data_IF_482970840035
#
_entry.id   IF_482970840035
#
_cell.length_a   1.000
_cell.length_b   1.000
_cell.length_c   1.000
_cell.angle_alpha   90.00
_cell.angle_beta   90.00
_cell.angle_gamma   90.00
#
_symmetry.space_group_name_H-M   'P 1'
#
loop_
_entity.id
_entity.type
_entity.pdbx_description
1 polymer ?
#
# COMPACT_ATOMS: atom_id res chain seq x y z
N UNK A 1 3.08 -12.40 -22.15
CA UNK A 1 4.12 -11.46 -21.89
C UNK A 1 3.31 -10.06 -21.81
N UNK A 2 3.33 -9.28 -20.63
CA UNK A 2 2.94 -8.10 -20.89
C UNK A 2 4.20 -7.47 -21.04
N UNK A 3 3.91 -6.26 -21.70
CA UNK A 3 5.09 -5.21 -22.51
C UNK A 3 5.43 -4.33 -20.87
N UNK A 4 4.63 -4.62 -20.12
CA UNK A 4 5.03 -3.96 -18.84
C UNK A 4 4.90 -4.74 -17.39
N UNK A 5 5.40 -4.68 -16.12
CA UNK A 5 5.22 -5.84 -15.35
C UNK A 5 3.83 -5.01 -14.54
N UNK A 6 3.07 -5.55 -14.12
CA UNK A 6 1.93 -5.67 -13.43
C UNK A 6 2.12 -5.18 -12.07
N UNK A 7 3.29 -5.64 -11.59
CA UNK A 7 3.59 -5.29 -10.13
C UNK A 7 5.19 -4.73 -10.58
N UNK A 8 4.89 -2.95 -10.41
CA UNK A 8 6.24 -2.22 -10.66
C UNK A 8 6.40 -0.91 -9.25
N UNK A 9 7.03 -1.57 -8.04
CA UNK A 9 6.93 -0.53 -6.67
C UNK A 9 7.99 -1.06 -6.21
N UNK A 10 8.36 0.32 -4.95
CA UNK A 10 9.62 0.11 -3.90
C UNK A 10 9.21 -1.67 -3.11
N UNK A 11 10.27 -2.40 -2.90
CA UNK A 11 10.30 -3.05 -1.93
C UNK A 11 9.23 -3.24 -0.84
N UNK A 12 10.13 -2.19 -0.25
CA UNK A 12 9.16 -1.69 1.27
C UNK A 12 7.66 -1.39 0.89
N UNK A 13 7.46 -0.62 -0.16
CA UNK A 13 5.76 -0.26 -0.50
C UNK A 13 5.06 -1.84 -0.67
N UNK A 14 5.58 -2.81 -1.51
CA UNK A 14 5.34 -4.27 -2.15
C UNK A 14 4.81 -5.20 -0.47
N UNK A 15 5.64 -5.13 0.58
CA UNK A 15 5.41 -5.55 1.64
C UNK A 15 4.77 -4.96 2.68
N UNK A 16 4.36 -3.69 2.61
CA UNK A 16 3.61 -2.17 3.28
C UNK A 16 4.12 -1.90 4.28
N UNK A 17 5.69 -2.39 4.22
CA UNK A 17 6.91 -1.57 5.33
C UNK A 17 6.80 -0.16 5.15
N UNK A 18 6.65 0.40 4.21
CA UNK A 18 7.37 1.79 3.48
C UNK A 18 8.71 1.64 3.82
N UNK A 19 9.27 3.17 3.56
CA UNK A 19 10.41 2.90 3.85
C UNK A 19 11.38 2.75 5.37
N UNK A 20 12.10 2.03 5.07
CA UNK A 20 12.85 1.36 6.53
C UNK A 20 12.13 -0.29 6.40
N UNK A 21 12.89 -0.71 7.48
CA UNK A 21 12.57 -1.62 7.99
C UNK A 21 11.96 -1.54 8.88
N UNK A 22 10.24 -1.81 9.28
CA UNK A 22 9.66 -1.24 10.24
C UNK A 22 8.77 -2.61 10.80
N UNK A 23 8.99 -3.66 11.46
CA UNK A 23 8.22 -5.04 11.82
C UNK A 23 6.75 -4.68 11.93
N UNK A 24 5.88 -5.62 11.46
CA UNK A 24 4.57 -4.93 11.34
C UNK A 24 3.94 -7.13 10.99
N UNK A 25 2.47 -7.03 11.45
CA UNK A 25 1.75 -8.15 10.51
C UNK A 25 0.66 -7.85 10.69
N UNK A 26 -0.26 -8.25 8.86
CA UNK A 26 -1.11 -7.83 8.88
C UNK A 26 -1.90 -9.49 8.74
N UNK A 27 -2.98 -9.74 8.32
CA UNK A 27 -3.45 -10.83 7.21
C UNK A 27 -2.65 -11.46 6.28
N UNK A 28 -2.01 -10.37 5.58
CA UNK A 28 -1.55 -10.74 4.27
C UNK A 28 -0.19 -10.25 3.98
N UNK A 29 0.50 -9.41 4.98
CA UNK A 29 2.06 -9.10 4.60
C UNK A 29 2.27 -9.08 6.21
N UNK A 30 3.56 -9.36 5.95
CA UNK A 30 4.31 -9.23 7.87
C UNK A 30 5.98 -8.80 7.51
N UNK A 31 6.76 -7.70 8.09
CA UNK A 31 7.96 -7.71 8.39
C UNK A 31 8.08 -8.18 9.77
N UNK A 32 9.45 -9.12 9.97
CA UNK A 32 9.76 -9.21 10.98
C UNK A 32 11.53 -9.20 11.05
N UNK A 33 12.14 -8.55 11.48
CA UNK A 33 13.58 -7.97 11.89
C UNK A 33 13.91 -9.00 12.78
N UNK A 34 13.42 -9.94 13.28
CA UNK A 34 14.20 -10.88 14.59
C UNK A 34 14.75 -11.78 13.56
N UNK A 35 13.95 -12.36 12.58
CA UNK A 35 13.91 -13.42 11.66
C UNK A 35 15.81 -13.37 10.77
N UNK A 36 16.11 -13.10 10.49
CA UNK A 36 17.35 -12.78 9.94
C UNK A 36 18.69 -12.43 10.09
N UNK A 37 18.87 -12.25 11.39
CA UNK A 37 20.27 -11.73 11.78
C UNK A 37 20.37 -10.38 11.62
N UNK A 38 21.28 -9.62 11.14
CA UNK A 38 21.56 -8.22 10.43
C UNK A 38 20.43 -7.73 9.63
N UNK A 39 19.44 -8.48 8.94
CA UNK A 39 18.21 -8.10 8.05
C UNK A 39 16.99 -8.08 8.32
N UNK A 40 16.04 -8.16 7.70
CA UNK A 40 14.73 -8.60 7.75
C UNK A 40 14.17 -9.67 7.11
N UNK A 41 13.12 -10.78 7.38
CA UNK A 41 12.19 -11.27 6.74
C UNK A 41 11.26 -10.34 6.53
N UNK A 42 10.74 -10.32 5.43
CA UNK A 42 9.76 -9.91 4.27
C UNK A 42 8.35 -11.24 3.77
N UNK A 43 7.06 -10.98 3.70
CA UNK A 43 6.60 -11.73 3.75
C UNK A 43 5.22 -11.27 2.87
N UNK A 44 4.70 -11.95 1.89
CA UNK A 44 3.26 -11.29 1.14
C UNK A 44 2.85 -12.12 1.07
N UNK A 45 1.84 -12.82 1.33
CA UNK A 45 0.57 -13.52 1.11
C UNK A 45 -0.42 -13.73 0.04
N UNK A 46 0.01 -12.17 -0.88
CA UNK A 46 -1.08 -11.99 -1.88
C UNK A 46 -0.95 -13.13 -2.77
N UNK A 47 -2.46 -13.43 -3.12
CA UNK A 47 -2.24 -14.59 -4.38
C UNK A 47 -1.95 -13.99 -5.90
N UNK A 48 -1.23 -14.65 -6.73
CA UNK A 48 -1.06 -13.75 -7.92
C UNK A 48 -1.06 -14.61 -9.20
N UNK A 49 -2.50 -14.74 -9.53
CA UNK A 49 -2.45 -15.99 -10.64
C UNK A 49 -2.05 -15.23 -11.95
N UNK A 50 -1.12 -16.41 -12.55
CA UNK A 50 -0.87 -16.21 -13.81
C UNK A 50 -1.28 -17.42 -14.67
N UNK A 51 -1.85 -17.11 -15.99
CA UNK A 51 -2.00 -17.56 -17.20
C UNK A 51 -1.07 -19.31 -17.64
N UNK A 52 0.64 -18.48 -17.84
CA UNK A 52 1.55 -19.29 -18.53
C UNK A 52 2.82 -19.27 -17.84
N UNK A 53 3.28 -17.90 -17.82
CA UNK A 53 4.52 -18.11 -16.60
C UNK A 53 4.23 -16.91 -15.90
N UNK A 54 5.41 -16.81 -15.04
CA UNK A 54 5.77 -15.30 -14.07
C UNK A 54 7.44 -14.95 -14.07
N UNK A 55 7.34 -14.26 -13.91
CA UNK A 55 8.69 -13.58 -13.94
C UNK A 55 8.69 -12.48 -12.59
N UNK A 56 9.85 -12.77 -11.70
CA UNK A 56 10.01 -12.04 -10.79
C UNK A 56 11.47 -11.38 -10.76
N UNK A 57 11.43 -10.09 -10.37
CA UNK A 57 12.50 -9.66 -10.82
C UNK A 57 12.57 -8.44 -9.46
N UNK A 58 13.84 -8.31 -8.85
CA UNK A 58 14.53 -7.64 -7.92
C UNK A 58 15.47 -6.34 -8.30
N UNK A 59 15.54 -5.56 -8.30
CA UNK A 59 16.33 -4.12 -8.97
C UNK A 59 16.80 -3.14 -7.84
N UNK A 60 18.55 -3.98 -7.86
CA UNK A 60 19.21 -2.53 -6.79
C UNK A 60 19.48 -1.14 -7.09
N UNK A 61 18.57 -0.66 -7.04
CA UNK A 61 19.19 0.63 -7.30
C UNK A 61 20.20 1.84 -6.40
N UNK A 62 20.65 0.84 -5.38
CA UNK A 62 21.48 1.31 -4.80
C UNK A 62 22.72 1.20 -5.22
N UNK A 63 23.94 2.44 -4.21
CA UNK A 63 25.20 1.56 -4.93
C UNK A 63 25.86 0.99 -4.12
N UNK A 64 25.52 0.29 -3.46
CA UNK A 64 26.12 -1.26 -2.91
C UNK A 64 25.73 -2.42 -3.13
N UNK A 65 26.19 -3.38 -3.07
CA UNK A 65 25.75 -4.55 -2.83
C UNK A 65 24.78 -4.98 -1.52
N UNK A 66 23.69 -5.41 -2.11
CA UNK A 66 22.86 -6.22 -1.30
C UNK A 66 22.39 -7.95 -1.93
N UNK A 67 22.91 -8.80 -0.44
CA UNK A 67 22.50 -10.01 -0.23
C UNK A 67 21.02 -10.30 -0.02
N UNK A 68 20.14 -11.25 -0.71
CA UNK A 68 18.82 -10.97 -0.66
C UNK A 68 18.47 -12.59 -0.95
N UNK A 69 17.76 -13.43 -0.42
CA UNK A 69 17.46 -14.79 -0.52
C UNK A 69 15.68 -14.33 -0.68
N UNK A 70 15.51 -14.59 -2.18
CA UNK A 70 13.79 -14.72 -3.04
C UNK A 70 13.34 -16.19 -2.52
N UNK A 71 11.90 -16.11 -1.77
CA UNK A 71 11.74 -17.69 -1.58
C UNK A 71 10.04 -17.24 -2.38
N UNK A 72 9.64 -18.48 -2.87
CA UNK A 72 8.01 -18.24 -3.61
C UNK A 72 7.68 -19.80 -3.38
N UNK A 73 6.19 -19.42 -3.53
CA UNK A 73 5.45 -20.94 -3.43
C UNK A 73 4.63 -20.85 -4.03
N UNK A 74 4.52 -21.67 -5.27
CA UNK A 74 3.15 -21.78 -6.77
C UNK A 74 2.63 -23.20 -6.05
N UNK A 75 1.69 -22.97 -6.98
CA UNK A 75 0.62 -24.63 -7.43
C UNK A 75 0.38 -23.79 -8.75
N UNK A 76 -0.08 -25.63 -9.39
CA UNK A 76 -0.67 -25.39 -10.72
C UNK A 76 -2.35 -25.64 -9.56
N UNK A 77 -3.33 -24.54 -10.34
CA UNK A 77 -4.81 -24.06 -10.08
C UNK A 77 -5.54 -23.96 -11.64
N UNK A 78 -6.27 -24.74 -12.07
CA UNK A 78 -6.99 -24.61 -13.48
C UNK A 78 -7.70 -23.86 -13.38
N UNK A 79 -8.19 -23.51 -12.12
CA UNK A 79 -9.37 -21.85 -11.94
C UNK A 79 -8.24 -20.43 -12.37
N UNK A 80 -7.00 -20.78 -12.24
CA UNK A 80 -6.10 -19.37 -12.62
C UNK A 80 -6.38 -18.70 -14.06
N UNK A 81 -7.43 -19.60 -14.58
CA UNK A 81 -7.53 -18.95 -16.39
C UNK A 81 -8.52 -18.26 -16.53
N UNK A 82 -9.50 -18.28 -15.44
CA UNK A 82 -10.74 -17.65 -14.95
C UNK A 82 -10.45 -16.60 -13.89
N UNK A 83 -9.08 -16.51 -13.28
CA UNK A 83 -9.06 -15.61 -11.53
C UNK A 83 -8.49 -14.21 -12.63
N UNK A 84 -8.67 -13.17 -11.06
CA UNK A 84 -8.46 -11.43 -12.16
C UNK A 84 -6.48 -11.63 -11.98
N UNK A 85 -6.19 -10.52 -12.59
CA UNK A 85 -4.33 -11.05 -12.08
C UNK A 85 -4.10 -9.78 -11.14
N UNK A 86 -3.04 -10.15 -10.32
CA UNK A 86 -2.76 -8.82 -9.33
C UNK A 86 -2.08 -8.01 -9.94
N UNK A 87 -2.29 -6.65 -9.97
CA UNK A 87 -1.80 -5.58 -9.96
C UNK A 87 -1.57 -4.59 -8.76
N UNK A 88 -0.38 -3.96 -8.78
CA UNK A 88 0.10 -2.86 -8.23
C UNK A 88 0.77 -1.56 -8.47
N UNK A 89 0.67 -0.36 -8.54
CA UNK A 89 0.95 0.51 -8.90
C UNK A 89 1.53 1.39 -7.97
N UNK A 90 2.59 2.35 -8.43
CA UNK A 90 3.41 2.93 -7.30
C UNK A 90 3.11 4.50 -7.75
N UNK A 91 3.09 5.50 -6.69
CA UNK A 91 2.84 6.67 -7.41
C UNK A 91 3.66 7.28 -6.82
N UNK A 92 4.68 8.56 -6.60
CA UNK A 92 5.15 9.45 -5.95
C UNK A 92 4.51 10.85 -6.21
N UNK A 93 4.12 11.72 -5.24
CA UNK A 93 3.82 12.92 -5.23
C UNK A 93 5.01 13.98 -4.09
N UNK A 94 5.44 14.86 -4.46
CA UNK A 94 6.63 15.78 -3.95
C UNK A 94 5.42 17.37 -3.97
N UNK A 95 5.86 17.52 -2.76
CA UNK A 95 5.03 19.28 -2.58
C UNK A 95 3.52 19.14 -2.64
N UNK A 96 2.91 18.12 -1.78
CA UNK A 96 1.23 18.02 -1.82
C UNK A 96 1.08 18.98 -0.82
N UNK A 97 0.14 19.96 -0.89
CA UNK A 97 -0.60 20.80 -0.54
C UNK A 97 -2.04 20.19 0.31
N UNK A 98 -2.15 21.22 1.37
CA UNK A 98 -3.11 20.60 1.91
C UNK A 98 -4.21 22.04 1.76
N UNK A 99 -5.20 22.25 2.47
CA UNK A 99 -5.63 23.38 2.61
C UNK A 99 -6.51 23.46 3.74
N UNK A 100 -6.93 24.14 4.39
CA UNK A 100 -7.21 24.23 5.92
C UNK A 100 -8.70 24.76 5.63
N UNK A 101 -9.63 23.91 6.20
CA UNK A 101 -11.09 24.18 5.87
C UNK A 101 -11.59 23.28 4.65
N UNK A 102 -12.88 23.80 4.27
CA UNK A 102 -13.03 22.98 2.71
C UNK A 102 -12.46 23.37 1.82
N UNK A 103 -11.71 22.30 2.14
CA UNK A 103 -10.55 22.15 0.23
C UNK A 103 -11.23 21.69 -0.70
N UNK A 104 -10.41 21.70 -1.96
CA UNK A 104 -11.28 21.34 -3.00
C UNK A 104 -9.90 20.84 -3.77
N UNK A 105 -8.96 20.78 -2.92
CA UNK A 105 -7.60 20.11 -3.59
C UNK A 105 -7.73 18.57 -3.21
N UNK A 106 -7.98 17.68 -4.21
CA UNK A 106 -8.32 16.35 -4.20
C UNK A 106 -6.57 15.24 -4.64
N UNK A 107 -6.22 14.70 -3.87
CA UNK A 107 -5.28 13.66 -4.46
C UNK A 107 -5.13 12.62 -5.33
N UNK A 108 -5.26 12.47 -6.45
CA UNK A 108 -5.36 11.10 -7.16
C UNK A 108 -4.68 10.17 -6.15
N UNK A 109 -5.04 9.03 -5.48
CA UNK A 109 -3.97 8.19 -5.22
C UNK A 109 -4.16 6.78 -5.73
N UNK A 110 -4.87 6.39 -7.00
CA UNK A 110 -5.41 5.28 -8.19
C UNK A 110 -6.13 5.83 -9.22
N UNK A 111 -6.11 6.14 -9.99
CA UNK A 111 -6.83 6.06 -11.56
C UNK A 111 -6.61 4.34 -12.62
N UNK A 112 -7.73 3.71 -12.80
CA UNK A 112 -7.90 2.76 -13.41
C UNK A 112 -8.82 3.34 -14.68
N UNK A 113 -8.28 2.77 -15.87
CA UNK A 113 -9.47 3.05 -17.24
C UNK A 113 -9.69 1.75 -17.73
N UNK A 114 -10.41 1.69 -18.28
CA UNK A 114 -10.59 0.33 -18.98
C UNK A 114 -10.62 -1.35 -18.08
N UNK A 115 -11.19 -2.26 -18.28
CA UNK A 115 -11.00 -3.65 -17.99
C UNK A 115 -12.31 -3.19 -16.81
N UNK A 116 -12.71 -4.57 -15.98
CA UNK A 116 -13.42 -5.40 -14.81
C UNK A 116 -12.11 -5.38 -13.61
N UNK A 117 -12.71 -4.88 -12.56
CA UNK A 117 -11.30 -5.23 -11.64
C UNK A 117 -11.55 -5.06 -9.96
N UNK A 118 -11.19 -5.31 -8.78
CA UNK A 118 -11.19 -4.94 -7.51
C UNK A 118 -10.46 -3.97 -7.14
N UNK A 119 -10.25 -2.88 -6.46
CA UNK A 119 -9.27 -2.75 -5.58
C UNK A 119 -9.39 -2.80 -3.79
N UNK A 120 -8.08 -3.48 -4.12
CA UNK A 120 -8.10 -4.35 -2.65
C UNK A 120 -7.28 -3.93 -1.57
N UNK A 121 -6.73 -2.49 -1.91
CA UNK A 121 -6.21 -2.15 -0.69
C UNK A 121 -4.95 -0.52 -1.11
N UNK A 122 -4.28 0.17 0.08
CA UNK A 122 -3.75 1.13 -0.45
C UNK A 122 -2.62 0.84 0.73
N UNK A 123 -1.20 1.04 0.13
CA UNK A 123 -0.29 1.68 1.02
C UNK A 123 -0.10 3.13 0.81
N UNK A 124 0.43 3.94 2.20
CA UNK A 124 0.78 5.13 1.52
C UNK A 124 2.42 5.57 3.00
N UNK A 125 3.10 5.88 2.40
CA UNK A 125 3.91 6.55 2.97
C UNK A 125 3.81 8.44 2.82
N UNK A 126 3.97 9.22 4.00
CA UNK A 126 3.94 10.74 3.96
C UNK A 126 5.03 10.62 4.78
N UNK A 127 5.71 12.08 4.52
CA UNK A 127 6.69 13.17 5.08
C UNK A 127 5.95 14.29 5.37
N UNK A 128 5.62 14.51 7.00
CA UNK A 128 5.05 15.66 7.62
C UNK A 128 6.70 16.40 8.01
N UNK A 129 6.74 18.13 7.43
CA UNK A 129 7.53 18.19 7.93
C UNK A 129 7.43 19.10 9.39
N UNK A 130 6.24 18.71 9.17
CA UNK A 130 5.72 20.17 10.65
C UNK A 130 4.77 19.49 11.74
N UNK A 131 4.81 19.69 12.71
CA UNK A 131 3.80 18.97 13.99
C UNK A 131 2.31 19.28 13.92
N UNK A 132 1.89 19.76 12.57
CA UNK A 132 0.46 20.01 12.55
C UNK A 132 0.21 18.46 12.04
N UNK A 133 -1.51 18.26 12.55
CA UNK A 133 -2.10 17.35 11.66
C UNK A 133 -1.99 17.23 10.39
N UNK A 134 -1.53 16.35 9.41
CA UNK A 134 -2.17 15.70 8.24
C UNK A 134 -2.78 15.14 7.88
N UNK A 135 -4.34 14.30 8.45
CA UNK A 135 -4.79 13.49 7.87
C UNK A 135 -6.31 14.06 7.67
N UNK A 136 -6.57 15.09 7.86
CA UNK A 136 -8.38 15.58 7.97
C UNK A 136 -8.67 15.73 6.34
N UNK A 137 -8.01 14.74 5.42
CA UNK A 137 -8.63 15.02 3.87
C UNK A 137 -9.03 13.64 3.66
N UNK A 138 -10.27 14.03 3.18
CA UNK A 138 -11.72 12.15 3.26
C UNK A 138 -11.33 11.81 1.86
N UNK A 139 -10.97 10.44 2.32
CA UNK A 139 -11.47 9.34 0.45
C UNK A 139 -12.46 9.89 -0.26
N UNK A 140 -12.34 9.91 -1.49
CA UNK A 140 -13.20 9.85 -2.59
C UNK A 140 -13.21 8.75 -3.34
N UNK A 141 -14.21 7.94 -3.71
CA UNK A 141 -13.68 6.50 -5.19
C UNK A 141 -15.05 7.07 -5.65
N UNK A 142 -14.58 7.49 -6.76
CA UNK A 142 -15.37 7.26 -7.90
C UNK A 142 -15.24 6.16 -8.74
N UNK A 143 -16.25 5.25 -9.25
CA UNK A 143 -16.65 4.34 -9.93
C UNK A 143 -17.29 4.48 -11.68
N UNK A 144 -16.78 4.15 -11.93
CA UNK A 144 -17.49 3.66 -13.65
C UNK A 144 -17.90 5.33 -14.09
N UNK A 145 -17.52 6.06 -13.87
CA UNK A 145 -17.57 7.31 -14.00
C UNK A 145 -18.95 8.16 -13.34
N UNK A 146 -18.91 7.82 -12.12
CA UNK A 146 -19.97 8.33 -11.50
C UNK A 146 -19.85 10.04 -11.34
N UNK A 147 -20.56 10.77 -11.43
CA UNK A 147 -20.12 12.49 -10.84
C UNK A 147 -20.26 12.63 -9.52
N UNK A 148 -20.73 11.91 -8.68
CA UNK A 148 -20.05 12.10 -7.33
C UNK A 148 -19.74 10.66 -6.76
N UNK A 149 -19.08 10.82 -5.91
CA UNK A 149 -18.29 9.52 -5.12
C UNK A 149 -19.06 8.70 -4.24
N UNK A 150 -18.84 7.37 -4.60
CA UNK A 150 -20.30 6.65 -4.25
C UNK A 150 -19.71 6.25 -2.63
N UNK A 151 -18.12 6.64 -2.44
CA UNK A 151 -17.32 6.48 -1.13
C UNK A 151 -16.92 7.54 -0.70
N UNK A 152 -17.51 8.00 0.43
CA UNK A 152 -17.29 9.71 0.56
C UNK A 152 -16.66 9.22 2.20
N UNK A 153 -15.65 9.50 2.37
CA UNK A 153 -14.97 9.25 3.76
C UNK A 153 -14.90 10.97 5.06
N UNK A 154 -14.56 10.49 6.02
CA UNK A 154 -14.71 11.55 7.42
C UNK A 154 -12.95 12.05 7.30
N UNK A 155 -11.86 11.21 6.74
CA UNK A 155 -10.43 11.89 7.08
C UNK A 155 -9.57 10.61 6.74
N UNK A 156 -8.23 10.94 6.72
CA UNK A 156 -7.06 10.23 5.59
C UNK A 156 -7.21 9.07 6.78
N UNK A 157 -6.81 9.19 8.03
CA UNK A 157 -6.86 8.19 9.21
C UNK A 157 -7.61 7.44 8.96
N UNK A 158 -8.91 7.61 8.99
CA UNK A 158 -10.20 6.83 8.98
C UNK A 158 -10.53 5.96 8.33
N UNK A 159 -9.63 6.38 7.03
CA UNK A 159 -9.67 5.19 6.02
C UNK A 159 -8.26 4.28 6.61
N UNK A 160 -7.62 4.54 7.45
CA UNK A 160 -6.50 3.38 7.64
C UNK A 160 -7.00 2.77 8.83
N UNK A 161 -7.99 2.86 9.53
CA UNK A 161 -8.26 2.48 10.82
C UNK A 161 -7.76 2.64 11.77
N UNK A 162 -7.89 4.31 12.21
CA UNK A 162 -7.90 4.56 13.48
C UNK A 162 -8.10 5.93 13.63
N UNK A 163 -8.46 6.79 14.76
CA UNK A 163 -9.15 8.07 15.03
C UNK A 163 -8.39 9.16 15.83
N UNK A 164 -8.05 10.60 15.29
CA UNK A 164 -7.97 11.67 16.41
C UNK A 164 -5.97 11.36 16.44
N UNK A 165 -5.41 10.70 15.45
CA UNK A 165 -4.17 10.83 14.83
C UNK A 165 -3.65 9.70 16.40
N UNK A 166 -3.05 8.67 16.19
CA UNK A 166 -1.93 7.81 16.97
C UNK A 166 -0.41 7.98 16.33
N UNK A 167 0.17 8.53 17.37
CA UNK A 167 1.77 8.61 17.20
C UNK A 167 2.57 7.39 17.27
N UNK A 168 1.58 6.25 17.58
CA UNK A 168 2.42 4.56 18.41
C UNK A 168 2.11 3.68 16.82
N UNK A 169 3.15 3.00 16.08
CA UNK A 169 3.07 1.90 15.45
C UNK A 169 1.85 0.98 15.91
N UNK A 170 0.86 0.47 14.94
CA UNK A 170 0.13 -0.59 15.40
C UNK A 170 -0.40 -1.62 13.93
N UNK A 171 -0.88 -2.98 14.60
CA UNK A 171 -1.12 -3.57 13.17
C UNK A 171 -2.66 -4.31 13.46
N UNK A 172 -3.60 -4.56 13.08
CA UNK A 172 -4.46 -5.39 13.04
C UNK A 172 -4.63 -6.07 11.54
N UNK A 173 -5.54 -7.34 11.62
CA UNK A 173 -5.87 -8.03 10.30
C UNK A 173 -5.77 -7.13 9.07
N UNK A 174 -6.43 -6.19 8.92
CA UNK A 174 -6.33 -5.45 7.99
C UNK A 174 -6.04 -4.06 7.90
N UNK A 175 -5.59 -3.48 8.53
CA UNK A 175 -4.83 -1.91 9.14
C UNK A 175 -3.58 -2.27 9.92
N UNK A 176 -2.59 -0.96 9.16
CA UNK A 176 -1.60 -1.30 9.97
C UNK A 176 -0.99 0.15 9.58
N UNK A 177 -0.23 0.84 10.92
CA UNK A 177 0.33 1.91 10.82
C UNK A 177 2.08 1.36 11.19
N UNK A 178 3.23 1.45 10.29
CA UNK A 178 3.82 0.80 10.61
C UNK A 178 5.26 1.48 10.96
N UNK A 179 4.88 2.97 10.31
CA UNK A 179 5.97 3.34 10.84
C UNK A 179 5.47 4.93 11.28
N UNK A 180 5.31 5.14 12.64
CA UNK A 180 5.37 6.72 13.09
C UNK A 180 6.31 7.80 13.59
N UNK A 181 7.21 8.35 12.85
CA UNK A 181 8.55 8.97 13.54
C UNK A 181 8.43 10.02 15.01
N UNK A 182 7.48 10.86 14.78
CA UNK A 182 7.03 11.91 15.70
C UNK A 182 8.33 12.84 15.73
N UNK A 183 7.82 13.92 16.72
CA UNK A 183 7.06 13.65 17.59
C UNK A 183 6.17 14.44 17.26
N UNK A 184 4.70 13.82 17.82
CA UNK A 184 3.10 13.78 17.71
C UNK A 184 3.05 13.42 15.91
N UNK A 185 2.97 13.85 14.97
CA UNK A 185 2.42 13.47 13.71
C UNK A 185 3.65 14.28 12.68
N UNK A 186 5.11 14.57 13.24
CA UNK A 186 6.16 15.50 12.23
C UNK A 186 6.69 13.78 11.41
N UNK A 187 7.06 14.54 10.72
CA UNK A 187 8.20 13.08 10.18
C UNK A 187 7.69 12.19 9.35
N UNK A 188 7.73 10.63 8.93
CA UNK A 188 7.38 9.52 8.28
C UNK A 188 6.70 9.21 9.21
N UNK A 189 5.10 8.40 8.45
CA UNK A 189 4.33 8.12 8.68
C UNK A 189 3.89 6.82 7.65
N UNK A 190 3.92 5.38 7.85
CA UNK A 190 3.68 4.70 6.53
C UNK A 190 2.17 3.75 7.13
N UNK A 191 1.80 3.82 6.26
CA UNK A 191 0.06 3.24 6.84
C UNK A 191 -0.34 2.04 5.63
N UNK A 192 -1.15 1.34 6.07
CA UNK A 192 -1.50 0.11 5.14
C UNK A 192 -3.13 0.00 5.37
N UNK A 193 -3.98 -0.54 4.34
CA UNK A 193 -5.38 -0.91 4.39
C UNK A 193 -5.17 -1.91 3.79
N UNK A 194 -5.84 -2.91 3.60
CA UNK A 194 -6.55 -3.88 2.87
C UNK A 194 -7.36 -4.58 2.89
N UNK A 195 -8.12 -4.11 1.61
CA UNK A 195 -10.03 -3.69 1.30
C UNK A 195 -10.08 -5.51 0.92
N UNK A 196 -9.85 -6.44 1.47
CA UNK A 196 -9.60 -7.83 0.64
C UNK A 196 -11.80 -8.54 1.30
N UNK A 197 -11.97 -7.87 2.05
CA UNK A 197 -13.29 -8.59 2.58
C UNK A 197 -14.46 -7.22 2.22
N UNK A 198 -13.99 -6.02 1.98
CA UNK A 198 -14.68 -4.99 1.66
C UNK A 198 -14.25 -4.26 0.30
N UNK A 199 -14.02 -4.91 -1.29
CA UNK A 199 -12.69 -4.99 -2.04
C UNK A 199 -13.92 -4.24 -2.68
N UNK A 200 -13.54 -2.55 -3.37
CA UNK A 200 -14.55 -2.26 -4.25
C UNK A 200 -13.99 -2.53 -5.90
N UNK A 201 -15.46 -3.07 -6.48
CA UNK A 201 -15.09 -3.32 -7.79
C UNK A 201 -15.45 -2.19 -9.04
N UNK A 202 -14.84 -1.72 -10.07
CA UNK A 202 -14.99 -1.92 -11.04
C UNK A 202 -14.86 -2.46 -12.36
#
# INVERSE_FOLDING_TARGET
DAAEPQVAVPLGDFFGTGPGVNPFRTLLQEVDARKAGDGAEMVSRWEMPYRRNARIAVANQSGSPVDMVVRYQWRDDPAAADMLTFHARWLQRDDVQTVKGAGTLDWPALRVSGGAGRFVGLQCSLYNPVTAWWGEGDEKVYVDGEPFPSTFGTGTEDYFGYAWGDPAPFASPFHAQTRCDGPGTKGNTSLLRLQTLDAIPF
#
